data_IF_535487095379
#
_entry.id   IF_535487095379
#
_cell.length_a   1.000
_cell.length_b   1.000
_cell.length_c   1.000
_cell.angle_alpha   90.00
_cell.angle_beta   90.00
_cell.angle_gamma   90.00
#
_symmetry.space_group_name_H-M   'P 1'
#
loop_
_entity.id
_entity.type
_entity.pdbx_description
1 polymer ?
#
# COMPACT_ATOMS: atom_id res chain seq x y z
N UNK A 1 15.34 -39.47 -29.32
CA UNK A 1 13.61 -39.26 -28.76
C UNK A 1 14.01 -37.36 -28.98
N UNK A 2 13.17 -37.09 -29.50
CA UNK A 2 13.12 -35.40 -29.69
C UNK A 2 12.26 -34.86 -28.52
N UNK A 3 13.01 -34.44 -27.24
CA UNK A 3 12.76 -34.07 -26.28
C UNK A 3 12.04 -32.25 -26.56
N UNK A 4 10.92 -32.79 -26.69
CA UNK A 4 10.00 -31.32 -26.87
C UNK A 4 10.54 -30.40 -25.81
N UNK A 5 10.59 -29.26 -26.23
CA UNK A 5 11.12 -28.10 -25.38
C UNK A 5 10.17 -27.44 -24.49
N UNK A 6 10.45 -27.51 -23.27
CA UNK A 6 9.54 -26.96 -22.30
C UNK A 6 9.30 -25.55 -22.52
N UNK A 7 7.66 -25.33 -21.78
CA UNK A 7 7.29 -24.09 -22.47
C UNK A 7 6.50 -23.80 -20.59
N UNK A 8 7.48 -22.52 -20.23
CA UNK A 8 7.05 -22.29 -18.82
C UNK A 8 5.93 -21.48 -18.79
N UNK A 9 4.52 -21.78 -17.87
CA UNK A 9 3.62 -20.80 -17.67
C UNK A 9 2.70 -21.31 -16.22
N UNK A 10 2.44 -20.13 -15.16
CA UNK A 10 1.48 -20.66 -14.23
C UNK A 10 0.75 -19.49 -14.20
N UNK A 11 -0.40 -19.48 -13.47
CA UNK A 11 -1.28 -18.88 -12.94
C UNK A 11 -1.34 -18.23 -11.40
N UNK A 12 -1.63 -17.79 -10.61
CA UNK A 12 -2.09 -17.32 -9.33
C UNK A 12 -3.14 -17.60 -8.78
N UNK A 13 -3.76 -17.33 -7.79
CA UNK A 13 -5.07 -17.26 -6.96
C UNK A 13 -5.45 -15.91 -6.67
N UNK A 14 -4.17 -14.92 -6.67
CA UNK A 14 -4.26 -13.65 -6.75
C UNK A 14 -3.35 -12.96 -7.18
N UNK A 15 -3.06 -11.53 -7.16
CA UNK A 15 -1.91 -11.49 -7.72
C UNK A 15 -1.54 -9.97 -6.50
N UNK A 16 -2.88 -9.57 -5.59
CA UNK A 16 -2.15 -8.82 -4.95
C UNK A 16 -3.61 -8.94 -4.02
N UNK A 17 -3.30 -8.21 -2.46
CA UNK A 17 -3.61 -8.30 -1.60
C UNK A 17 -2.92 -7.70 -0.21
N UNK A 18 -4.00 -7.88 1.15
CA UNK A 18 -3.36 -6.94 2.57
C UNK A 18 -2.18 -8.06 2.81
N UNK A 19 -1.27 -7.62 4.06
CA UNK A 19 -0.26 -8.66 4.34
C UNK A 19 -0.87 -9.29 5.76
N UNK A 20 -0.52 -10.65 5.96
CA UNK A 20 0.07 -11.45 5.14
C UNK A 20 -0.88 -12.04 4.56
N UNK A 21 -0.37 -12.20 2.85
CA UNK A 21 -1.02 -12.86 1.71
C UNK A 21 -0.46 -13.93 1.67
N UNK A 22 -1.76 -14.59 1.52
CA UNK A 22 -1.08 -16.21 1.10
C UNK A 22 -1.68 -16.85 -0.40
N UNK A 23 -0.36 -16.96 -1.09
CA UNK A 23 -0.82 -17.48 -3.09
C UNK A 23 -0.65 -18.70 -2.84
N UNK A 24 -1.64 -19.14 -3.64
CA UNK A 24 -1.62 -20.70 -4.33
C UNK A 24 -0.82 -20.68 -5.91
N UNK A 25 0.05 -21.36 -6.33
CA UNK A 25 0.91 -20.96 -7.37
C UNK A 25 -0.02 -22.13 -8.29
N UNK A 26 -0.51 -22.22 -9.82
CA UNK A 26 -1.04 -23.29 -10.21
C UNK A 26 0.14 -23.28 -11.47
N UNK A 27 0.77 -24.22 -11.77
CA UNK A 27 1.81 -24.22 -12.70
C UNK A 27 0.89 -25.62 -14.10
N UNK A 28 1.56 -24.07 -14.85
CA UNK A 28 0.45 -24.65 -16.59
C UNK A 28 1.96 -24.67 -17.58
N UNK A 29 3.04 -25.10 -16.81
CA UNK A 29 4.14 -25.76 -18.11
C UNK A 29 3.68 -26.68 -19.11
N UNK A 30 4.19 -27.06 -20.20
CA UNK A 30 4.18 -28.10 -20.88
C UNK A 30 5.49 -28.84 -21.15
N UNK A 31 6.20 -29.83 -21.68
CA UNK A 31 6.61 -30.71 -21.77
C UNK A 31 7.80 -30.59 -20.82
N UNK A 32 7.38 -30.15 -19.32
CA UNK A 32 8.93 -30.30 -18.32
C UNK A 32 8.38 -31.03 -17.52
N UNK A 33 9.74 -31.52 -16.75
CA UNK A 33 9.29 -32.88 -15.67
C UNK A 33 9.83 -32.00 -14.25
N UNK A 34 10.17 -31.38 -14.21
CA UNK A 34 10.90 -30.35 -13.02
C UNK A 34 10.83 -28.86 -13.01
N UNK A 35 10.49 -28.89 -11.91
CA UNK A 35 10.30 -26.86 -11.69
C UNK A 35 11.14 -26.18 -10.52
N UNK A 36 11.33 -25.38 -10.70
CA UNK A 36 12.43 -24.19 -9.75
C UNK A 36 11.22 -22.54 -9.76
N UNK A 37 11.01 -22.72 -8.60
CA UNK A 37 10.09 -21.24 -8.12
C UNK A 37 11.08 -20.69 -7.08
N UNK A 38 11.30 -19.02 -7.86
CA UNK A 38 11.73 -18.51 -6.87
C UNK A 38 10.61 -17.14 -6.60
N UNK A 39 10.06 -17.19 -5.07
CA UNK A 39 9.38 -15.65 -4.51
C UNK A 39 9.92 -14.88 -4.51
N UNK A 40 11.50 -14.41 -4.44
CA UNK A 40 12.23 -13.50 -4.17
C UNK A 40 12.21 -13.50 -2.45
N UNK A 41 11.20 -13.87 -1.71
CA UNK A 41 11.32 -14.65 -0.10
C UNK A 41 11.81 -15.89 0.37
N UNK A 42 11.37 -17.11 -0.90
CA UNK A 42 11.72 -18.65 -0.91
C UNK A 42 11.96 -19.29 -1.66
N UNK A 43 12.08 -20.64 -2.08
CA UNK A 43 12.68 -21.20 -3.26
C UNK A 43 11.58 -22.49 -2.90
N UNK A 44 10.71 -22.90 -3.81
CA UNK A 44 10.26 -24.27 -3.94
C UNK A 44 10.38 -25.07 -5.63
N UNK A 45 10.43 -26.22 -5.08
CA UNK A 45 10.72 -27.59 -5.94
C UNK A 45 9.56 -28.30 -6.26
N UNK A 46 8.17 -27.82 -5.63
CA UNK A 46 6.86 -28.64 -5.70
C UNK A 46 5.96 -28.00 -6.94
N UNK A 47 5.32 -28.82 -7.84
CA UNK A 47 4.93 -28.75 -9.00
C UNK A 47 3.86 -27.43 -8.96
N UNK A 48 2.78 -27.85 -7.52
CA UNK A 48 1.86 -26.02 -7.45
C UNK A 48 2.07 -26.00 -5.98
N UNK A 49 3.03 -25.19 -5.65
CA UNK A 49 3.36 -24.45 -4.43
C UNK A 49 2.42 -23.58 -3.51
N UNK A 50 2.62 -22.95 -2.23
CA UNK A 50 1.70 -22.09 -2.14
C UNK A 50 3.14 -21.40 -1.31
N UNK A 51 3.12 -19.79 -1.43
CA UNK A 51 3.91 -19.03 -0.38
C UNK A 51 3.07 -17.82 0.57
N UNK A 52 3.41 -17.67 1.44
CA UNK A 52 3.07 -16.39 2.58
C UNK A 52 3.65 -15.22 2.35
N UNK A 53 3.18 -14.15 2.11
CA UNK A 53 4.14 -12.79 2.13
C UNK A 53 3.75 -12.17 3.17
N UNK A 54 4.88 -11.80 4.22
CA UNK A 54 4.10 -11.54 5.58
C UNK A 54 4.84 -9.71 5.89
N UNK A 55 5.07 -9.62 4.61
CA UNK A 55 6.04 -8.09 4.39
C UNK A 55 5.04 -6.92 3.25
N UNK A 56 4.74 -6.01 3.25
CA UNK A 56 4.41 -5.04 2.04
C UNK A 56 5.47 -4.90 0.85
N UNK A 57 4.77 -5.08 -0.11
CA UNK A 57 6.18 -4.43 -1.00
C UNK A 57 5.58 -5.37 -2.40
N UNK A 58 6.66 -5.67 -3.61
CA UNK A 58 6.53 -5.93 -4.85
C UNK A 58 7.13 -6.95 -5.10
N UNK A 59 6.80 -8.18 -5.14
CA UNK A 59 7.60 -9.49 -4.91
C UNK A 59 7.45 -9.70 -6.78
N UNK A 60 8.80 -10.30 -6.97
CA UNK A 60 9.09 -10.51 -7.97
C UNK A 60 9.05 -12.54 -8.27
N UNK A 61 8.35 -12.99 -9.41
CA UNK A 61 8.22 -14.52 -8.81
C UNK A 61 8.68 -15.00 -10.36
N UNK A 62 9.62 -16.06 -10.33
CA UNK A 62 9.97 -16.58 -11.58
C UNK A 62 9.57 -18.31 -11.42
N UNK A 63 9.03 -18.77 -12.44
CA UNK A 63 9.39 -20.20 -12.39
C UNK A 63 9.99 -20.77 -13.78
N UNK A 64 10.70 -21.61 -13.19
CA UNK A 64 11.81 -22.17 -14.37
C UNK A 64 11.14 -23.81 -14.52
N UNK A 65 10.70 -23.95 -15.80
CA UNK A 65 10.60 -25.53 -16.16
C UNK A 65 11.13 -25.98 -17.10
N UNK A 66 12.13 -27.34 -16.32
CA UNK A 66 12.88 -28.01 -17.39
C UNK A 66 12.48 -29.19 -17.60
N UNK A 67 13.13 -29.67 -19.02
CA UNK A 67 13.19 -31.40 -18.87
C UNK A 67 14.74 -31.42 -19.48
N UNK A 68 15.34 -32.60 -18.71
CA UNK A 68 16.75 -32.39 -18.65
C UNK A 68 17.62 -31.57 -19.17
N UNK A 69 18.19 -31.19 -20.38
CA UNK A 69 19.08 -30.35 -20.51
C UNK A 69 18.67 -28.86 -20.55
N UNK A 70 17.03 -28.99 -21.44
CA UNK A 70 16.16 -27.40 -21.60
C UNK A 70 15.40 -27.15 -20.21
N UNK A 71 15.48 -25.47 -20.30
CA UNK A 71 14.82 -25.12 -19.18
C UNK A 71 14.36 -23.59 -20.51
N UNK A 72 12.99 -23.25 -19.58
CA UNK A 72 12.09 -21.91 -20.23
C UNK A 72 11.62 -21.33 -18.74
N UNK A 73 11.31 -20.35 -18.63
CA UNK A 73 11.34 -18.84 -17.59
C UNK A 73 9.73 -18.36 -17.88
N UNK A 74 9.18 -18.49 -16.67
CA UNK A 74 8.48 -17.61 -16.71
C UNK A 74 7.91 -16.40 -15.62
N UNK A 75 7.82 -15.27 -15.86
CA UNK A 75 7.41 -14.39 -14.74
C UNK A 75 6.46 -14.13 -14.17
N UNK A 76 6.21 -13.46 -12.97
CA UNK A 76 5.08 -12.33 -13.02
C UNK A 76 5.44 -11.57 -11.79
N UNK A 77 4.25 -11.14 -11.16
CA UNK A 77 4.51 -9.98 -9.88
C UNK A 77 2.87 -9.84 -8.62
N UNK A 78 3.70 -10.37 -7.38
CA UNK A 78 2.75 -10.23 -6.47
C UNK A 78 2.66 -8.65 -5.41
N UNK A 79 1.51 -7.93 -5.73
CA UNK A 79 1.61 -7.10 -4.78
C UNK A 79 1.33 -7.58 -3.34
N UNK A 80 1.55 -6.73 -2.24
CA UNK A 80 1.18 -7.01 -0.93
C UNK A 80 1.34 -5.56 -0.17
N UNK A 81 0.07 -5.52 0.01
CA UNK A 81 -0.12 -3.97 0.87
C UNK A 81 0.19 -4.17 2.30
N UNK A 82 0.10 -2.79 2.59
CA UNK A 82 0.04 -2.80 4.58
C UNK A 82 -1.26 -2.88 4.92
N UNK A 83 -1.60 -3.32 5.88
CA UNK A 83 -3.07 -3.12 6.97
C UNK A 83 -2.78 -1.46 7.03
N UNK A 84 -4.37 -0.95 6.32
CA UNK A 84 -4.45 0.64 6.17
C UNK A 84 -4.58 0.91 7.84
N UNK A 85 -3.87 2.62 8.29
CA UNK A 85 -3.81 2.67 9.20
C UNK A 85 -4.06 4.51 9.37
N UNK A 86 -4.54 5.33 10.12
CA UNK A 86 -4.88 6.66 10.27
C UNK A 86 -4.26 7.01 11.48
N UNK A 87 -3.15 7.92 11.57
CA UNK A 87 -2.70 8.54 13.26
C UNK A 87 -2.88 9.95 12.81
N UNK A 88 -3.90 10.52 13.94
CA UNK A 88 -3.90 12.05 13.90
C UNK A 88 -3.47 12.61 14.72
N UNK A 89 -2.70 14.01 14.56
CA UNK A 89 -1.51 14.73 15.82
C UNK A 89 -2.78 15.41 16.23
N UNK A 90 -2.56 16.04 17.49
CA UNK A 90 -3.60 16.68 18.58
C UNK A 90 -3.13 17.99 18.30
N UNK A 91 -1.64 18.20 17.82
CA UNK A 91 -1.14 19.87 18.19
C UNK A 91 -0.54 19.80 16.97
N UNK A 92 -0.11 20.90 16.56
CA UNK A 92 0.51 21.91 15.40
C UNK A 92 1.08 23.02 15.51
N UNK A 93 2.20 23.47 15.11
CA UNK A 93 3.21 24.78 15.26
C UNK A 93 3.61 25.45 14.16
N UNK A 94 3.14 25.53 13.41
CA UNK A 94 3.83 26.53 12.03
C UNK A 94 4.07 27.63 12.37
N UNK A 95 5.56 27.35 13.03
CA UNK A 95 6.36 28.26 13.34
C UNK A 95 8.05 28.52 12.32
N UNK A 96 7.66 27.15 11.51
CA UNK A 96 9.04 27.54 10.65
C UNK A 96 10.48 26.39 11.36
N UNK A 97 10.30 26.00 12.17
CA UNK A 97 11.54 25.52 12.62
C UNK A 97 11.52 23.97 12.27
N UNK A 98 11.00 23.65 11.77
CA UNK A 98 11.15 22.19 10.73
C UNK A 98 10.48 21.21 11.58
N UNK A 99 9.87 21.27 12.74
CA UNK A 99 8.68 20.54 13.90
C UNK A 99 7.54 20.99 13.78
N UNK A 100 6.33 20.00 13.34
CA UNK A 100 5.06 20.03 13.50
C UNK A 100 4.63 21.44 12.79
N UNK A 101 5.34 21.83 11.84
CA UNK A 101 4.89 23.09 11.16
C UNK A 101 3.89 22.86 10.40
N UNK A 102 3.60 21.45 10.03
CA UNK A 102 2.29 21.23 9.54
C UNK A 102 1.44 19.90 10.18
N UNK A 103 0.07 20.46 9.61
CA UNK A 103 -0.78 19.04 10.82
C UNK A 103 -0.99 17.97 9.37
N UNK A 104 -0.18 17.28 9.69
CA UNK A 104 -0.19 16.22 8.84
C UNK A 104 -0.47 14.87 9.53
N UNK A 105 -1.93 14.02 9.17
CA UNK A 105 -2.12 12.48 9.58
C UNK A 105 -0.89 11.69 9.20
N UNK A 106 -0.36 10.68 9.64
CA UNK A 106 0.31 10.17 9.46
C UNK A 106 -0.88 8.89 8.81
N UNK A 107 -0.57 8.36 8.08
CA UNK A 107 -1.16 7.13 7.03
C UNK A 107 0.02 6.02 6.43
N UNK A 108 -0.99 4.98 6.58
CA UNK A 108 -0.10 3.65 6.08
C UNK A 108 -1.25 2.58 4.97
N UNK A 109 -0.96 2.68 3.78
CA UNK A 109 -2.27 1.53 3.11
C UNK A 109 -3.01 2.34 2.65
N UNK A 110 -3.43 3.63 2.58
CA UNK A 110 -4.15 4.56 2.04
C UNK A 110 -4.41 4.52 0.86
N UNK A 111 -5.32 4.33 -0.36
CA UNK A 111 -5.23 4.58 -1.66
C UNK A 111 -7.14 5.71 -1.71
N UNK A 112 -7.33 6.12 -0.99
CA UNK A 112 -8.05 7.43 -0.87
C UNK A 112 -8.06 8.01 0.27
N UNK A 113 -8.17 9.16 0.00
CA UNK A 113 -7.97 9.95 1.10
C UNK A 113 -8.76 11.52 0.72
N UNK A 114 -9.38 12.03 1.77
CA UNK A 114 -10.06 13.00 1.87
C UNK A 114 -9.96 13.57 3.58
N UNK A 115 -9.19 14.88 3.45
CA UNK A 115 -9.27 15.84 5.06
C UNK A 115 -9.54 17.20 4.69
N UNK A 116 -11.31 17.14 5.88
CA UNK A 116 -11.59 18.21 5.76
C UNK A 116 -11.20 19.15 7.22
N UNK A 117 -11.09 20.35 7.27
CA UNK A 117 -10.75 20.93 8.53
C UNK A 117 -11.20 22.42 8.33
N UNK A 118 -12.00 22.31 9.70
CA UNK A 118 -13.37 23.53 10.07
C UNK A 118 -12.61 24.16 11.35
N UNK A 119 -13.42 25.62 11.27
CA UNK A 119 -12.85 26.70 12.53
C UNK A 119 -13.94 26.04 13.18
N UNK A 120 -13.95 26.69 14.59
CA UNK A 120 -14.75 26.13 15.43
C UNK A 120 -16.63 26.81 15.53
N UNK A 121 -17.03 27.61 14.47
CA UNK A 121 -17.93 27.67 13.74
C UNK A 121 -18.42 27.36 12.93
N UNK A 122 -17.44 26.10 12.39
CA UNK A 122 -18.05 24.91 11.62
C UNK A 122 -17.69 25.07 9.77
N UNK A 123 -17.27 26.67 9.85
CA UNK A 123 -17.09 27.04 8.47
C UNK A 123 -15.68 26.01 8.01
N UNK A 124 -15.78 25.28 6.90
CA UNK A 124 -14.79 24.68 6.64
C UNK A 124 -13.68 26.01 5.83
N UNK A 125 -11.93 25.53 6.53
CA UNK A 125 -10.69 25.97 6.31
C UNK A 125 -10.30 25.47 4.99
N UNK A 126 -10.50 24.53 5.03
CA UNK A 126 -8.94 23.86 4.09
C UNK A 126 -9.00 22.16 3.85
N UNK A 127 -9.28 21.87 2.59
CA UNK A 127 -9.45 20.72 1.86
C UNK A 127 -8.12 19.63 1.74
N UNK A 128 -7.66 18.55 2.10
CA UNK A 128 -6.78 18.10 1.55
C UNK A 128 -7.12 16.45 0.99
N UNK A 129 -6.91 15.80 -0.28
CA UNK A 129 -7.26 15.02 -0.88
C UNK A 129 -5.81 13.67 -0.86
N UNK A 130 -5.00 14.24 -0.45
CA UNK A 130 -3.27 13.58 -0.72
C UNK A 130 -3.23 13.31 0.84
N UNK A 131 -2.32 11.78 1.41
CA UNK A 131 -2.11 11.66 2.17
C UNK A 131 -0.46 12.20 2.66
N UNK A 132 0.13 12.66 1.35
CA UNK A 132 1.38 13.41 2.33
C UNK A 132 0.98 15.25 1.95
N UNK A 133 0.07 15.10 1.93
CA UNK A 133 -0.26 17.01 2.42
C UNK A 133 -0.48 17.25 3.60
N UNK A 134 0.02 18.22 4.38
CA UNK A 134 -0.61 18.55 5.66
C UNK A 134 -0.80 19.96 5.38
N UNK A 135 -1.68 20.16 6.29
CA UNK A 135 -2.27 21.65 6.34
C UNK A 135 -1.20 22.70 7.03
N UNK A 136 -1.38 23.90 6.27
CA UNK A 136 0.29 24.75 7.42
C UNK A 136 -0.62 25.72 7.95
N UNK A 137 -1.70 25.82 8.58
CA UNK A 137 -2.47 26.99 8.90
C UNK A 137 -2.85 27.98 8.17
N UNK A 138 -3.19 27.44 7.22
CA UNK A 138 -3.57 29.25 5.98
C UNK A 138 -5.19 28.31 5.78
N UNK A 139 -5.99 29.22 4.75
CA UNK A 139 -7.29 29.10 4.50
C UNK A 139 -6.53 28.86 2.73
N UNK A 140 -8.28 28.64 2.58
CA UNK A 140 -7.66 28.74 0.66
C UNK A 140 -7.41 29.65 0.43
N UNK A 141 -7.77 31.08 0.57
CA UNK A 141 -7.43 32.16 -0.13
C UNK A 141 -5.63 32.27 -0.07
N UNK A 142 -4.87 31.76 1.11
CA UNK A 142 -3.65 31.40 1.18
C UNK A 142 -3.43 32.39 2.86
N UNK A 143 -4.22 33.24 3.25
CA UNK A 143 -4.03 33.75 4.43
C UNK A 143 -3.90 32.89 5.81
N UNK A 144 -3.30 33.44 6.68
CA UNK A 144 -2.73 32.80 8.16
C UNK A 144 -3.68 32.70 8.72
N UNK A 145 -4.58 31.53 9.19
CA UNK A 145 -5.53 32.09 10.36
C UNK A 145 -5.25 31.77 11.41
N UNK A 146 -5.99 32.29 12.79
CA UNK A 146 -5.80 32.44 14.13
C UNK A 146 -5.35 31.14 14.94
N UNK A 147 -4.23 31.36 15.72
CA UNK A 147 -4.35 29.89 16.77
C UNK A 147 -5.18 29.29 17.38
N UNK A 148 -5.63 28.69 17.56
CA UNK A 148 -6.80 27.81 18.24
C UNK A 148 -7.23 26.33 18.23
N UNK A 149 -8.12 26.35 18.83
CA UNK A 149 -8.89 25.23 18.39
C UNK A 149 -9.67 24.89 17.11
N UNK A 150 -9.19 23.84 15.98
CA UNK A 150 -9.80 23.38 14.61
C UNK A 150 -10.27 21.97 14.95
N UNK A 151 -11.35 21.55 13.81
CA UNK A 151 -12.15 20.57 13.91
C UNK A 151 -11.54 19.68 12.63
N UNK A 152 -11.62 18.80 12.22
CA UNK A 152 -11.48 17.83 11.35
C UNK A 152 -12.58 16.45 10.87
N UNK A 153 -12.27 16.28 9.86
CA UNK A 153 -13.02 14.88 9.19
C UNK A 153 -11.94 14.34 8.32
N UNK A 154 -12.13 13.19 8.14
CA UNK A 154 -11.15 12.05 7.62
C UNK A 154 -12.23 11.41 6.89
N UNK A 155 -12.30 11.31 5.59
CA UNK A 155 -12.85 10.01 5.10
C UNK A 155 -11.68 9.07 4.13
N UNK A 156 -11.48 8.15 4.28
CA UNK A 156 -10.27 7.52 3.59
C UNK A 156 -11.32 5.91 3.60
N UNK A 157 -10.10 5.23 2.09
CA UNK A 157 -10.33 3.96 1.68
C UNK A 157 -9.14 3.28 1.97
N UNK A 158 -8.50 2.02 2.65
CA UNK A 158 -6.93 1.31 1.86
C UNK A 158 -7.70 0.84 0.87
N UNK A 159 -6.12 0.28 0.74
CA UNK A 159 -6.05 -0.58 -0.05
C UNK A 159 -6.31 -2.02 -0.04
N UNK A 160 -6.67 -2.27 1.74
CA UNK A 160 -7.38 -3.66 1.90
C UNK A 160 -8.65 -3.67 1.88
N UNK A 161 -9.28 -2.43 1.03
CA UNK A 161 -11.00 -2.13 1.14
C UNK A 161 -11.13 -1.66 2.56
N UNK A 162 -10.40 -1.24 3.92
CA UNK A 162 -10.94 -0.72 5.04
C UNK A 162 -11.53 0.87 4.74
N UNK A 163 -12.42 0.56 5.14
CA UNK A 163 -13.38 2.35 5.52
C UNK A 163 -12.72 3.07 6.76
N UNK A 164 -12.27 4.34 6.42
CA UNK A 164 -12.06 4.77 7.48
C UNK A 164 -13.07 6.53 7.51
N UNK A 165 -13.75 6.53 8.58
CA UNK A 165 -14.79 8.06 9.18
C UNK A 165 -14.29 8.50 10.25
N UNK A 166 -13.17 9.15 9.97
CA UNK A 166 -12.70 9.69 11.89
C UNK A 166 -13.15 11.17 11.75
N UNK A 167 -13.00 12.15 12.92
CA UNK A 167 -13.50 13.42 13.35
C UNK A 167 -13.04 13.75 14.69
N UNK A 168 -12.34 14.50 14.89
CA UNK A 168 -12.25 15.14 15.99
C UNK A 168 -11.42 16.38 16.10
N UNK A 169 -10.73 17.29 17.20
CA UNK A 169 -10.17 18.12 17.16
C UNK A 169 -8.76 18.54 17.54
N UNK A 170 -7.92 19.51 17.16
CA UNK A 170 -6.65 19.54 17.06
C UNK A 170 -6.37 21.21 17.44
N UNK A 171 -5.10 21.42 18.12
CA UNK A 171 -4.80 22.47 18.42
C UNK A 171 -3.73 23.14 17.03
N UNK A 172 -4.03 24.29 16.94
CA UNK A 172 -2.61 24.90 16.58
C UNK A 172 -2.43 26.47 17.28
N UNK A 173 -1.29 26.05 17.57
CA UNK A 173 -0.01 27.57 18.25
C UNK A 173 0.52 27.60 17.62
N UNK A 174 1.33 29.03 17.81
CA UNK A 174 2.25 29.90 16.94
C UNK A 174 3.15 30.88 18.26
#
# INVERSE_FOLDING_TARGET
IDLLNPIADFSTSTTSGPSPLIVDFFNNSTNATDYFWDFSTNTSTNTNPQETFVSAGDFAIMLIASNGPCEDTAYSSITVFSDAEITVPNIFTPNGDGKNDLFLPTTLGIEQYELLIYNRWGQLISSIERTNQGWDGRNSAGEIVQAGTYYYVISAIGFDGKEFSEQGHFMLER
#
